data_IF_855784732638
#
_entry.id   IF_855784732638
#
_cell.length_a   1.000
_cell.length_b   1.000
_cell.length_c   1.000
_cell.angle_alpha   90.00
_cell.angle_beta   90.00
_cell.angle_gamma   90.00
#
_symmetry.space_group_name_H-M   'P 1'
#
loop_
_entity.id
_entity.type
_entity.pdbx_description
1 polymer ?
#
# COMPACT_ATOMS: atom_id res chain seq x y z
N UNK A 1 -6.89 -2.58 -7.42
CA UNK A 1 -5.53 -2.72 -6.64
C UNK A 1 -4.55 -1.71 -6.70
N UNK A 2 -3.84 -1.65 -5.67
CA UNK A 2 -3.01 -0.46 -5.30
C UNK A 2 -1.25 -1.69 -5.92
N UNK A 3 -1.52 -0.60 -7.63
CA UNK A 3 -0.28 -1.84 -8.15
C UNK A 3 1.46 -1.22 -7.41
N UNK A 4 1.31 -0.06 -6.67
CA UNK A 4 2.43 0.16 -6.00
C UNK A 4 2.52 0.29 -4.46
N UNK A 5 1.89 -0.56 -3.97
CA UNK A 5 1.83 -0.80 -2.90
C UNK A 5 2.53 -2.60 -2.93
N UNK A 6 2.03 -2.99 -3.73
CA UNK A 6 2.05 -4.80 -4.21
C UNK A 6 3.36 -4.49 -4.49
N UNK A 7 3.90 -3.39 -5.66
CA UNK A 7 5.79 -3.77 -6.05
C UNK A 7 6.85 -3.21 -4.91
N UNK A 8 6.23 -2.11 -4.03
CA UNK A 8 6.95 -2.09 -2.49
C UNK A 8 7.23 -3.15 -1.69
N UNK A 9 6.04 -4.35 -1.54
CA UNK A 9 6.27 -5.54 -0.93
C UNK A 9 6.97 -6.56 -2.04
N UNK A 10 6.88 -6.95 -2.99
CA UNK A 10 7.53 -7.26 -3.71
C UNK A 10 8.85 -7.28 -3.45
N UNK A 11 9.44 -6.20 -3.68
CA UNK A 11 10.94 -5.12 -3.60
C UNK A 11 11.55 -5.88 -2.40
N UNK A 12 11.08 -5.69 -1.25
CA UNK A 12 11.22 -6.67 -0.26
C UNK A 12 11.12 -7.80 0.15
N UNK A 13 10.80 -8.54 -0.85
CA UNK A 13 10.31 -10.45 -1.01
C UNK A 13 9.86 -10.67 0.16
N UNK A 14 8.52 -9.48 0.78
CA UNK A 14 7.49 -9.97 1.33
C UNK A 14 6.38 -10.49 0.92
N UNK A 15 5.62 -11.67 1.67
CA UNK A 15 4.39 -11.97 1.56
C UNK A 15 3.36 -10.93 1.83
N UNK A 16 2.28 -10.70 1.72
CA UNK A 16 0.98 -10.23 2.33
C UNK A 16 0.60 -10.84 3.76
N UNK A 17 1.30 -12.02 4.25
CA UNK A 17 1.08 -12.38 5.72
C UNK A 17 2.32 -11.78 6.24
N UNK A 18 3.07 -11.75 5.64
CA UNK A 18 4.51 -11.44 7.13
C UNK A 18 4.60 -9.92 6.82
N UNK A 19 3.53 -8.82 6.09
CA UNK A 19 3.23 -7.78 6.19
C UNK A 19 2.78 -7.50 7.33
N UNK A 20 1.53 -8.42 7.72
CA UNK A 20 0.50 -8.13 8.08
C UNK A 20 0.75 -8.23 9.67
N UNK A 21 1.78 -9.56 9.69
CA UNK A 21 2.16 -9.75 10.85
C UNK A 21 3.10 -8.95 11.71
N UNK A 22 3.87 -8.34 11.07
CA UNK A 22 4.62 -6.91 11.21
C UNK A 22 3.87 -5.88 11.52
N UNK A 23 2.98 -5.61 11.16
CA UNK A 23 2.04 -4.56 12.02
C UNK A 23 0.48 -4.75 12.88
N UNK A 24 0.40 -6.11 13.01
CA UNK A 24 -0.66 -7.10 13.92
C UNK A 24 -1.59 -6.99 13.45
N UNK A 25 -1.93 -6.62 11.92
CA UNK A 25 -3.13 -6.66 11.42
C UNK A 25 -3.25 -8.64 10.84
N UNK A 26 -4.52 -8.72 10.33
CA UNK A 26 -4.76 -10.30 9.93
C UNK A 26 -4.56 -9.76 7.83
N UNK A 27 -3.78 -10.99 7.20
CA UNK A 27 -3.77 -11.17 6.37
C UNK A 27 -4.72 -10.35 5.36
N UNK A 28 -5.96 -11.04 5.45
CA UNK A 28 -7.13 -10.44 5.12
C UNK A 28 -7.76 -8.83 4.90
N UNK A 29 -7.07 -8.09 6.39
CA UNK A 29 -7.13 -6.61 6.20
C UNK A 29 -6.16 -6.39 5.30
N UNK A 30 -4.87 -6.50 5.63
CA UNK A 30 -4.00 -6.44 4.35
C UNK A 30 -4.43 -6.25 3.52
N UNK A 31 -5.08 -7.63 2.36
CA UNK A 31 -4.97 -7.77 1.60
C UNK A 31 -6.13 -6.70 0.71
N UNK A 32 -7.19 -6.16 1.85
CA UNK A 32 -8.43 -5.33 1.36
C UNK A 32 -7.49 -4.17 1.19
N UNK A 33 -6.80 -3.76 1.95
CA UNK A 33 -5.46 -2.79 1.62
C UNK A 33 -5.25 -2.67 0.43
N UNK A 34 -3.90 -3.69 0.09
CA UNK A 34 -3.25 -3.74 -1.03
C UNK A 34 -4.22 -3.71 -2.21
N UNK A 35 -5.67 -3.90 -2.39
CA UNK A 35 -6.44 -4.23 -3.07
C UNK A 35 -7.29 -3.04 -3.92
N UNK A 36 -7.30 -1.92 -2.83
CA UNK A 36 -7.77 -0.78 -3.16
C UNK A 36 -9.69 -0.83 -1.88
N UNK A 37 -9.92 -2.14 -1.76
CA UNK A 37 -10.92 -2.02 -1.30
C UNK A 37 -11.34 -1.43 -0.05
N UNK A 38 -10.18 -1.06 0.96
CA UNK A 38 -10.05 -0.06 2.13
C UNK A 38 -9.31 0.57 2.36
N UNK A 39 -9.76 1.44 2.66
CA UNK A 39 -8.59 2.49 3.65
C UNK A 39 -8.12 2.08 4.60
N UNK A 40 -6.84 2.06 4.77
CA UNK A 40 -6.20 1.96 6.34
C UNK A 40 -6.62 3.14 7.25
N UNK A 41 -6.29 3.07 8.20
CA UNK A 41 -6.26 4.07 9.61
C UNK A 41 -4.66 4.57 9.22
N UNK A 42 -5.22 5.29 9.74
CA UNK A 42 -3.71 6.34 10.01
C UNK A 42 -2.69 5.67 10.61
N UNK A 43 -3.17 4.79 12.10
CA UNK A 43 -2.14 3.52 12.42
C UNK A 43 -1.53 3.27 11.62
N UNK A 44 -2.50 1.78 11.09
CA UNK A 44 -2.41 1.07 9.92
C UNK A 44 -1.14 1.84 8.78
N UNK A 45 -1.87 2.94 8.82
CA UNK A 45 -1.15 3.12 7.02
C UNK A 45 0.59 3.85 7.34
N UNK A 46 0.57 4.32 9.09
CA UNK A 46 1.95 4.79 9.50
C UNK A 46 2.83 3.60 9.33
N UNK A 47 2.15 2.02 10.20
CA UNK A 47 2.91 0.94 10.51
C UNK A 47 3.12 0.24 8.67
N UNK A 48 2.08 0.32 8.07
CA UNK A 48 3.04 -0.07 6.45
C UNK A 48 3.79 0.26 5.96
N UNK A 49 3.93 1.93 6.19
CA UNK A 49 4.94 2.68 5.68
C UNK A 49 6.51 2.46 6.23
N UNK A 50 5.97 2.35 7.69
CA UNK A 50 7.41 2.09 8.10
C UNK A 50 8.00 1.00 8.02
N UNK A 51 7.58 0.10 7.42
CA UNK A 51 7.89 -1.65 7.19
C UNK A 51 8.61 -1.86 5.87
N UNK A 52 7.72 -0.95 4.65
CA UNK A 52 7.74 -0.62 3.55
C UNK A 52 8.74 -0.01 2.75
N UNK A 53 9.01 1.39 3.27
CA UNK A 53 9.86 2.25 3.34
C UNK A 53 9.25 3.54 1.88
N UNK A 54 7.85 3.81 2.24
CA UNK A 54 7.28 4.85 1.91
C UNK A 54 6.83 6.07 2.98
N UNK A 55 6.36 7.66 1.95
CA UNK A 55 5.20 8.18 2.47
C UNK A 55 3.98 7.67 3.46
N UNK A 56 3.21 7.80 4.67
CA UNK A 56 2.01 6.73 4.83
C UNK A 56 1.14 7.99 4.43
N UNK A 57 1.03 9.04 4.01
CA UNK A 57 0.21 9.92 3.52
C UNK A 57 0.07 9.50 1.70
N UNK A 58 0.92 8.95 0.81
CA UNK A 58 0.34 8.22 -0.03
C UNK A 58 -0.74 7.25 0.12
N UNK A 59 -1.57 7.09 0.54
CA UNK A 59 -2.44 6.13 1.03
C UNK A 59 -3.98 7.33 0.49
N UNK A 60 -3.62 8.78 0.66
CA UNK A 60 -4.72 9.78 1.22
C UNK A 60 -4.89 10.71 -0.20
N UNK A 61 -3.05 10.62 -0.84
CA UNK A 61 -2.52 11.34 -1.92
C UNK A 61 -4.26 11.28 -2.82
N UNK A 62 -4.48 12.30 -3.64
CA UNK A 62 -5.83 11.92 -4.82
C UNK A 62 -4.65 10.93 -6.25
N UNK A 63 -5.40 9.99 -6.50
CA UNK A 63 -4.88 9.84 -7.45
C UNK A 63 -4.59 10.97 -8.29
N UNK A 64 -3.57 11.49 -8.54
CA UNK A 64 -2.80 12.58 -9.71
C UNK A 64 -2.67 11.34 -10.60
N UNK A 65 -3.49 11.04 -11.39
CA UNK A 65 -3.24 10.33 -13.00
C UNK A 65 -2.71 10.95 -13.69
N UNK A 66 -1.43 10.45 -13.66
CA UNK A 66 -0.13 11.15 -14.73
C UNK A 66 -1.11 11.36 -16.13
N UNK A 67 -0.98 12.70 -16.61
CA UNK A 67 -1.24 13.22 -17.66
C UNK A 67 -0.88 12.36 -18.17
N UNK A 68 -1.25 11.18 -19.45
CA UNK A 68 -1.23 10.45 -20.85
C UNK A 68 -0.65 11.84 -21.22
N UNK A 69 0.80 11.89 -21.67
CA UNK A 69 0.94 12.68 -22.58
C UNK A 69 0.33 12.62 -23.97
N UNK A 70 -0.87 13.59 -23.81
CA UNK A 70 -1.41 13.67 -25.79
C UNK A 70 -0.45 13.18 -27.05
N UNK A 71 -0.29 12.04 -27.20
CA UNK A 71 0.57 11.47 -28.59
C UNK A 71 0.08 12.14 -29.34
N UNK A 72 0.39 12.37 -30.55
CA UNK A 72 0.11 13.36 -31.54
C UNK A 72 -1.01 13.04 -32.22
#
# INVERSE_FOLDING_TARGET
MRQWLKDLRQKMALSQSEVATKIGITQQQYSFIENGNRTPSVETAQAIANVLGFPWTRFFEPDTQEEKPDRP
#
